data_IF_673734559712
#
_entry.id   IF_673734559712
#
_cell.length_a   1.000
_cell.length_b   1.000
_cell.length_c   1.000
_cell.angle_alpha   90.00
_cell.angle_beta   90.00
_cell.angle_gamma   90.00
#
_symmetry.space_group_name_H-M   'P 1'
#
loop_
_entity.id
_entity.type
_entity.pdbx_description
1 polymer ?
#
# COMPACT_ATOMS: atom_id res chain seq x y z
N UNK A 1 -17.79 19.61 14.91
CA UNK A 1 -18.75 19.20 16.50
C UNK A 1 -17.66 18.61 17.09
N UNK A 2 -18.37 18.19 18.70
CA UNK A 2 -17.59 18.05 19.56
C UNK A 2 -17.38 17.00 19.86
N UNK A 3 -17.48 15.77 18.66
CA UNK A 3 -17.61 14.24 18.80
C UNK A 3 -16.30 14.45 17.41
N UNK A 4 -15.37 13.26 17.54
CA UNK A 4 -15.28 12.85 16.10
C UNK A 4 -15.91 11.35 15.27
N UNK A 5 -17.11 11.73 14.30
CA UNK A 5 -17.75 10.43 14.01
C UNK A 5 -16.81 9.72 13.22
N UNK A 6 -16.68 8.74 13.07
CA UNK A 6 -16.08 7.50 12.32
C UNK A 6 -17.26 6.49 12.35
N UNK A 7 -17.35 6.18 10.61
CA UNK A 7 -18.57 4.81 10.46
C UNK A 7 -18.13 3.96 9.82
N UNK A 8 -18.11 2.73 10.08
CA UNK A 8 -17.55 1.47 9.67
C UNK A 8 -18.87 0.84 9.43
N UNK A 9 -19.32 0.39 7.90
CA UNK A 9 -20.32 -0.43 7.85
C UNK A 9 -19.71 -1.27 7.30
N UNK A 10 -20.53 -2.93 7.80
CA UNK A 10 -19.79 -4.53 7.75
C UNK A 10 -21.15 -4.80 6.32
N UNK A 11 -20.63 -5.06 5.85
CA UNK A 11 -21.82 -5.95 4.29
C UNK A 11 -23.05 -4.77 3.81
N UNK A 12 -22.60 -3.94 3.76
CA UNK A 12 -23.74 -2.61 3.89
C UNK A 12 -24.28 -2.67 2.14
N UNK A 13 -25.54 -2.76 2.03
CA UNK A 13 -25.77 -2.75 0.69
C UNK A 13 -25.57 -1.15 0.15
N UNK A 14 -25.82 -1.10 -0.86
CA UNK A 14 -25.85 0.51 -1.62
C UNK A 14 -26.99 1.67 -1.00
N UNK A 15 -26.82 2.44 -1.22
CA UNK A 15 -27.20 3.48 -0.06
C UNK A 15 -27.82 4.71 -0.58
N UNK A 16 -28.11 5.08 -1.71
CA UNK A 16 -28.00 6.19 -3.08
C UNK A 16 -27.82 6.22 -4.33
N UNK A 17 -28.14 7.32 -4.79
CA UNK A 17 -27.24 7.32 -6.21
C UNK A 17 -26.23 8.19 -5.99
N UNK A 18 -25.47 8.16 -7.39
CA UNK A 18 -24.10 8.75 -7.42
C UNK A 18 -24.43 10.15 -6.73
N UNK A 19 -24.76 11.49 -7.33
CA UNK A 19 -25.03 12.60 -6.20
C UNK A 19 -24.81 12.37 -4.71
N UNK A 20 -25.97 11.77 -4.34
CA UNK A 20 -25.51 11.08 -2.81
C UNK A 20 -24.23 10.72 -2.15
N UNK A 21 -24.00 9.66 -2.59
CA UNK A 21 -22.58 9.05 -2.49
C UNK A 21 -21.67 10.17 -2.52
N UNK A 22 -21.54 11.10 -3.61
CA UNK A 22 -20.83 12.00 -3.84
C UNK A 22 -20.19 13.21 -2.75
N UNK A 23 -21.56 13.73 -2.40
CA UNK A 23 -21.84 14.66 -1.05
C UNK A 23 -21.44 13.79 0.14
N UNK A 24 -21.89 12.67 0.56
CA UNK A 24 -21.64 11.51 1.60
C UNK A 24 -20.39 11.85 1.87
N UNK A 25 -19.57 11.02 0.77
CA UNK A 25 -17.84 11.16 0.76
C UNK A 25 -17.34 12.03 1.15
N UNK A 26 -17.63 13.52 0.95
CA UNK A 26 -16.90 14.53 0.89
C UNK A 26 -17.40 15.42 2.24
N UNK A 27 -18.14 14.71 2.96
CA UNK A 27 -18.83 15.18 4.27
C UNK A 27 -18.20 14.16 5.38
N UNK A 28 -17.79 13.06 4.76
CA UNK A 28 -17.18 12.10 5.93
C UNK A 28 -15.84 11.38 4.80
N UNK A 29 -15.07 12.19 4.63
CA UNK A 29 -14.01 12.40 4.23
C UNK A 29 -12.94 11.72 5.34
N UNK A 30 -12.31 10.58 4.87
CA UNK A 30 -11.37 9.89 5.98
C UNK A 30 -12.17 9.58 7.79
N UNK A 31 -13.51 9.50 7.40
CA UNK A 31 -14.13 8.83 8.33
C UNK A 31 -15.40 7.88 8.23
N UNK A 32 -15.31 7.85 6.71
CA UNK A 32 -16.16 6.30 6.48
C UNK A 32 -15.59 5.25 6.16
N UNK A 33 -15.83 4.07 6.71
CA UNK A 33 -15.46 2.86 6.05
C UNK A 33 -15.99 1.78 5.72
N UNK A 34 -15.98 1.43 4.83
CA UNK A 34 -17.17 0.03 4.25
C UNK A 34 -16.24 -1.38 4.60
N UNK A 35 -16.48 -2.61 4.86
CA UNK A 35 -15.95 -3.57 5.02
C UNK A 35 -16.86 -4.38 4.29
N UNK A 36 -16.25 -5.27 2.53
CA UNK A 36 -17.18 -5.66 1.78
C UNK A 36 -16.28 -6.99 1.53
N UNK A 37 -17.52 -7.99 2.08
CA UNK A 37 -17.06 -9.56 1.49
C UNK A 37 -17.05 -10.07 -0.02
N UNK A 38 -16.62 -9.98 -0.56
CA UNK A 38 -16.87 -9.70 -2.49
C UNK A 38 -17.72 -11.00 -2.50
N UNK A 39 -18.05 -12.10 -1.81
CA UNK A 39 -19.03 -13.32 -1.76
C UNK A 39 -20.56 -12.98 -1.21
N UNK A 40 -20.33 -11.80 -0.58
CA UNK A 40 -21.46 -11.72 0.21
C UNK A 40 -22.28 -10.68 -0.91
N UNK A 41 -23.76 -11.11 -1.44
CA UNK A 41 -24.58 -10.69 -2.05
C UNK A 41 -24.95 -9.35 -1.85
N UNK A 42 -25.25 -9.54 -0.53
CA UNK A 42 -26.27 -8.05 0.09
C UNK A 42 -24.95 -6.64 -0.53
N UNK A 43 -23.79 -6.55 -0.65
CA UNK A 43 -22.96 -5.66 -0.97
C UNK A 43 -23.67 -4.89 -2.47
N UNK A 44 -23.97 -6.14 -3.38
CA UNK A 44 -24.53 -5.80 -4.50
C UNK A 44 -25.70 -5.13 -4.60
N UNK A 45 -26.84 -5.25 -3.97
CA UNK A 45 -27.99 -4.46 -3.88
C UNK A 45 -28.24 -3.56 -3.03
N UNK A 46 -29.66 -2.88 -3.32
CA UNK A 46 -30.56 -2.86 -4.71
C UNK A 46 -29.70 -3.09 -6.04
N UNK A 47 -30.50 -3.96 -6.81
CA UNK A 47 -29.70 -4.25 -7.79
C UNK A 47 -30.49 -2.89 -8.44
N UNK A 48 -29.74 -1.80 -8.75
CA UNK A 48 -31.02 -0.88 -10.22
C UNK A 48 -31.64 -1.18 -10.94
N UNK A 49 -33.26 -1.44 -10.77
CA UNK A 49 -34.08 -1.82 -11.49
C UNK A 49 -34.78 0.26 -11.95
N UNK A 50 -34.21 0.27 -13.42
CA UNK A 50 -35.30 0.92 -14.25
C UNK A 50 -36.33 -0.10 -14.84
N UNK A 51 -37.54 0.44 -14.99
CA UNK A 51 -38.34 -0.43 -16.40
C UNK A 51 -37.77 -0.18 -17.62
N UNK A 52 -37.78 -1.07 -18.40
CA UNK A 52 -37.93 -0.98 -19.68
C UNK A 52 -38.97 0.55 -20.57
N UNK A 53 -38.26 0.79 -21.54
CA UNK A 53 -36.56 0.67 -22.43
C UNK A 53 -35.59 2.00 -21.04
N UNK A 54 -35.59 2.21 -20.18
CA UNK A 54 -35.13 3.22 -19.29
C UNK A 54 -33.72 2.48 -18.87
N UNK A 55 -34.24 1.25 -18.53
CA UNK A 55 -32.82 0.37 -18.13
C UNK A 55 -31.54 0.29 -18.71
N UNK A 56 -31.66 0.30 -20.10
CA UNK A 56 -30.66 0.31 -21.44
C UNK A 56 -29.73 1.67 -21.60
N UNK A 57 -30.85 2.49 -21.43
CA UNK A 57 -30.23 4.30 -21.03
C UNK A 57 -29.13 4.30 -19.94
N UNK A 58 -29.51 3.92 -18.51
CA UNK A 58 -28.25 3.91 -18.03
C UNK A 58 -27.29 2.80 -17.92
N UNK A 59 -27.00 1.93 -18.81
CA UNK A 59 -26.21 1.53 -19.77
C UNK A 59 -25.36 2.48 -20.49
N UNK A 60 -25.25 3.65 -20.91
CA UNK A 60 -25.20 4.37 -21.50
C UNK A 60 -23.52 5.16 -20.54
N UNK A 61 -22.36 5.22 -20.98
CA UNK A 61 -21.39 5.83 -20.56
C UNK A 61 -21.96 7.39 -20.25
N UNK A 62 -21.83 7.68 -19.07
CA UNK A 62 -21.96 9.20 -18.81
C UNK A 62 -22.90 9.56 -18.08
N UNK A 63 -24.56 8.44 -18.41
CA UNK A 63 -25.72 8.68 -18.17
C UNK A 63 -25.73 8.29 -16.48
N UNK A 64 -25.95 9.73 -15.63
CA UNK A 64 -26.35 8.70 -13.91
C UNK A 64 -27.96 8.67 -13.93
N UNK A 65 -28.71 9.14 -14.72
CA UNK A 65 -30.08 9.38 -14.06
C UNK A 65 -30.38 9.34 -15.50
N UNK A 66 -32.04 8.46 -15.14
CA UNK A 66 -33.16 8.67 -16.33
C UNK A 66 -34.49 8.99 -15.58
N UNK A 67 -35.03 10.10 -16.26
CA UNK A 67 -36.45 10.73 -15.90
C UNK A 67 -37.75 10.34 -16.87
N UNK A 68 -38.64 10.09 -16.06
CA UNK A 68 -40.06 9.61 -16.84
C UNK A 68 -41.10 10.25 -15.90
N UNK A 69 -41.37 11.15 -16.22
CA UNK A 69 -42.46 12.34 -15.58
C UNK A 69 -41.54 12.76 -14.06
N UNK A 70 -42.51 12.55 -13.18
CA UNK A 70 -41.91 12.66 -12.04
C UNK A 70 -41.01 11.44 -11.01
N UNK A 71 -40.88 10.46 -12.35
CA UNK A 71 -40.04 9.03 -11.97
C UNK A 71 -38.47 9.74 -11.98
N UNK A 72 -37.52 9.31 -10.78
CA UNK A 72 -35.86 9.32 -11.62
C UNK A 72 -35.54 7.67 -10.97
N UNK A 73 -34.99 7.75 -11.63
CA UNK A 73 -34.10 6.69 -11.87
C UNK A 73 -32.67 6.46 -11.80
N UNK A 74 -31.83 5.83 -10.90
CA UNK A 74 -30.28 6.06 -11.16
C UNK A 74 -30.12 4.86 -10.36
N UNK A 75 -28.83 4.35 -11.32
CA UNK A 75 -27.97 3.67 -10.41
C UNK A 75 -27.23 4.08 -9.01
N UNK A 76 -28.01 3.13 -7.85
CA UNK A 76 -27.26 2.76 -6.95
C UNK A 76 -25.94 2.38 -6.50
N UNK A 77 -25.31 3.25 -5.34
CA UNK A 77 -23.72 3.56 -5.24
C UNK A 77 -23.74 3.15 -3.88
N UNK A 78 -22.43 2.52 -3.35
CA UNK A 78 -22.15 2.41 -1.96
C UNK A 78 -21.02 3.38 -1.41
N UNK A 79 -21.13 4.24 -0.20
CA UNK A 79 -20.37 4.98 0.43
C UNK A 79 -19.56 4.38 1.05
N UNK A 80 -18.25 5.36 1.28
CA UNK A 80 -17.55 5.13 2.09
C UNK A 80 -15.73 4.40 1.20
N UNK A 81 -14.85 5.00 1.82
CA UNK A 81 -13.64 3.97 1.72
C UNK A 81 -13.57 2.69 1.84
N UNK A 82 -13.53 1.93 1.19
CA UNK A 82 -13.70 0.09 0.53
C UNK A 82 -12.47 -0.49 1.08
N UNK A 83 -12.83 -1.52 1.66
CA UNK A 83 -11.95 -2.49 3.03
C UNK A 83 -12.28 -4.08 2.27
N UNK A 84 -11.54 -4.49 1.33
CA UNK A 84 -12.04 -6.01 0.64
C UNK A 84 -11.80 -6.98 1.47
N UNK A 85 -12.52 -7.83 1.55
CA UNK A 85 -12.14 -9.22 2.29
C UNK A 85 -12.85 -10.44 1.66
N UNK A 86 -11.40 -10.88 1.05
CA UNK A 86 -10.90 -12.18 -0.25
C UNK A 86 -11.50 -12.90 0.58
N UNK A 87 -11.88 -13.78 2.25
CA UNK A 87 -12.09 -15.04 2.65
C UNK A 87 -13.07 -15.52 2.38
N UNK A 88 -13.15 -16.59 2.52
CA UNK A 88 -14.56 -16.89 2.39
C UNK A 88 -14.67 -17.71 3.90
N UNK A 89 -15.33 -16.79 4.81
CA UNK A 89 -15.77 -16.34 5.91
C UNK A 89 -16.50 -17.96 6.04
N UNK A 90 -16.44 -17.90 7.53
CA UNK A 90 -17.29 -19.23 7.65
C UNK A 90 -18.71 -19.09 9.25
N UNK A 91 -19.89 -18.96 8.78
CA UNK A 91 -20.51 -18.83 9.63
C UNK A 91 -21.39 -20.22 10.08
N UNK A 92 -21.23 -20.84 10.73
CA UNK A 92 -22.33 -21.75 11.48
C UNK A 92 -23.37 -21.69 11.87
N UNK A 93 -24.40 -22.11 11.58
CA UNK A 93 -26.09 -22.15 11.87
C UNK A 93 -26.14 -22.98 12.33
N UNK A 94 -26.52 -22.71 14.06
CA UNK A 94 -26.96 -24.06 14.82
C UNK A 94 -28.05 -24.01 15.11
N UNK A 95 -28.89 -25.65 14.16
CA UNK A 95 -30.12 -25.57 14.53
C UNK A 95 -30.17 -26.59 16.02
N UNK A 96 -31.15 -26.86 17.07
CA UNK A 96 -31.20 -26.92 17.83
C UNK A 96 -32.89 -27.47 17.73
N UNK A 97 -33.33 -28.53 17.97
CA UNK A 97 -34.33 -28.94 17.64
C UNK A 97 -35.02 -29.88 18.86
N UNK A 98 -34.65 -29.35 20.01
CA UNK A 98 -34.87 -29.10 21.55
C UNK A 98 -34.66 -30.59 22.01
N UNK A 99 -33.94 -31.61 21.82
CA UNK A 99 -33.18 -32.59 22.17
C UNK A 99 -31.11 -32.86 22.18
N UNK A 100 -30.79 -33.82 21.81
CA UNK A 100 -30.12 -34.32 21.90
C UNK A 100 -29.24 -34.14 20.85
N UNK A 101 -29.78 -33.81 19.76
CA UNK A 101 -29.42 -33.63 18.19
C UNK A 101 -29.10 -32.26 17.98
N UNK A 102 -27.51 -31.89 17.84
CA UNK A 102 -27.61 -30.53 17.29
C UNK A 102 -27.11 -30.34 15.74
N UNK A 103 -27.53 -30.04 15.01
CA UNK A 103 -27.03 -29.89 13.49
C UNK A 103 -26.29 -28.79 13.17
N UNK A 104 -25.17 -28.51 12.66
CA UNK A 104 -24.29 -27.06 12.44
C UNK A 104 -23.88 -27.47 11.06
N UNK A 105 -25.06 -26.36 10.15
CA UNK A 105 -24.82 -26.30 8.64
C UNK A 105 -24.16 -25.03 8.53
N UNK A 106 -22.77 -25.36 7.62
CA UNK A 106 -21.79 -24.06 7.08
C UNK A 106 -22.87 -23.32 6.12
N UNK A 107 -23.25 -21.81 6.25
CA UNK A 107 -23.73 -21.02 5.77
C UNK A 107 -22.03 -20.33 4.41
N UNK A 108 -22.58 -20.50 3.31
CA UNK A 108 -21.61 -20.27 2.82
C UNK A 108 -21.80 -18.53 2.52
N UNK A 109 -20.78 -17.74 1.89
CA UNK A 109 -20.72 -16.48 1.71
C UNK A 109 -21.38 -15.44 3.22
N UNK A 110 -21.10 -15.40 4.34
CA UNK A 110 -21.63 -14.78 5.40
C UNK A 110 -21.76 -13.31 5.51
N UNK A 111 -23.18 -13.45 5.65
CA UNK A 111 -23.27 -11.95 5.82
C UNK A 111 -23.88 -11.14 7.33
N UNK A 112 -23.48 -12.07 8.34
CA UNK A 112 -23.54 -12.03 9.52
C UNK A 112 -22.74 -11.38 9.94
N UNK A 113 -22.76 -10.19 11.04
CA UNK A 113 -21.65 -9.87 11.88
C UNK A 113 -20.96 -10.57 12.59
N UNK A 114 -20.79 -12.12 13.10
CA UNK A 114 -19.99 -13.25 13.31
C UNK A 114 -19.08 -13.54 12.19
N UNK A 115 -19.49 -13.75 11.05
CA UNK A 115 -18.72 -13.89 9.79
C UNK A 115 -17.90 -13.13 9.80
N UNK A 116 -18.68 -11.54 9.64
CA UNK A 116 -17.05 -10.14 9.31
C UNK A 116 -16.11 -10.35 10.14
N UNK A 117 -16.89 -10.80 11.60
CA UNK A 117 -15.87 -10.30 12.42
C UNK A 117 -14.38 -11.82 12.16
N UNK A 118 -15.05 -13.20 12.10
CA UNK A 118 -13.91 -14.33 12.05
C UNK A 118 -13.42 -13.85 10.40
N UNK A 119 -13.56 -13.30 9.77
CA UNK A 119 -13.05 -12.56 8.36
C UNK A 119 -11.93 -11.64 8.82
N UNK A 120 -12.28 -10.75 9.29
CA UNK A 120 -11.35 -9.65 10.05
C UNK A 120 -10.50 -10.23 10.80
N UNK A 121 -10.65 -11.03 11.91
CA UNK A 121 -9.70 -11.29 12.54
C UNK A 121 -8.47 -12.77 12.07
N UNK A 122 -9.04 -13.53 10.97
CA UNK A 122 -8.36 -14.13 10.13
C UNK A 122 -6.98 -12.98 9.30
N UNK A 123 -8.10 -12.01 8.59
CA UNK A 123 -7.36 -10.68 7.96
C UNK A 123 -5.96 -10.69 8.65
N UNK A 124 -6.44 -9.99 9.84
CA UNK A 124 -5.08 -9.44 11.05
C UNK A 124 -4.52 -10.65 11.61
N UNK A 125 -4.76 -11.79 11.59
CA UNK A 125 -3.67 -12.82 12.06
C UNK A 125 -2.59 -13.09 10.62
N UNK A 126 -3.00 -13.23 9.56
CA UNK A 126 -2.58 -13.25 8.47
C UNK A 126 -1.81 -11.57 8.03
N UNK A 127 -1.68 -10.79 8.32
CA UNK A 127 -0.84 -9.72 8.64
C UNK A 127 -0.02 -9.74 9.64
N UNK A 128 -0.39 -10.17 10.64
CA UNK A 128 1.04 -10.76 11.69
C UNK A 128 1.90 -11.50 11.27
N UNK A 129 1.50 -12.27 10.60
CA UNK A 129 2.38 -13.36 10.59
C UNK A 129 3.38 -13.10 9.56
N UNK A 130 2.73 -12.65 8.52
CA UNK A 130 3.03 -12.62 6.90
C UNK A 130 3.69 -11.40 6.58
N UNK A 131 2.97 -10.37 7.13
CA UNK A 131 3.05 -8.85 6.86
C UNK A 131 4.32 -8.29 7.52
N UNK A 132 4.10 -9.00 9.07
CA UNK A 132 5.10 -8.21 10.17
C UNK A 132 6.49 -8.20 9.93
N UNK A 133 6.76 -9.42 9.50
CA UNK A 133 8.36 -10.48 9.13
C UNK A 133 8.98 -10.16 8.05
N UNK A 134 7.91 -9.48 6.78
CA UNK A 134 8.54 -8.91 5.76
C UNK A 134 8.87 -8.04 6.04
N UNK A 135 7.95 -6.81 6.96
CA UNK A 135 8.22 -5.51 7.44
C UNK A 135 9.68 -5.38 7.81
N UNK A 136 9.70 -6.45 9.04
CA UNK A 136 11.41 -6.01 9.75
C UNK A 136 12.31 -6.71 9.12
N UNK A 137 12.24 -7.89 7.81
CA UNK A 137 13.30 -8.25 6.52
C UNK A 137 13.97 -7.02 5.65
N UNK A 138 12.39 -6.20 5.44
CA UNK A 138 12.90 -5.00 4.48
C UNK A 138 13.72 -3.59 5.10
N UNK A 139 13.04 -3.22 6.56
CA UNK A 139 13.88 -2.61 7.44
C UNK A 139 15.31 -2.81 7.40
N UNK A 140 15.30 -4.52 7.83
CA UNK A 140 16.72 -5.02 8.14
C UNK A 140 17.36 -4.65 6.92
N UNK A 141 17.20 -5.27 5.91
CA UNK A 141 17.34 -5.11 4.59
C UNK A 141 17.83 -3.16 3.67
N UNK A 142 16.73 -2.49 4.55
CA UNK A 142 17.38 -0.87 4.07
C UNK A 142 18.36 -0.50 5.26
N UNK A 143 18.23 -1.08 6.44
CA UNK A 143 19.54 -0.65 7.67
C UNK A 143 20.31 -0.67 7.22
N UNK A 144 21.07 -1.98 7.02
CA UNK A 144 22.49 -2.45 6.34
C UNK A 144 22.82 -1.99 5.00
N UNK A 145 21.60 -1.38 4.06
CA UNK A 145 22.08 -0.44 3.11
C UNK A 145 22.29 0.55 3.12
N UNK A 146 21.99 1.06 4.52
CA UNK A 146 22.31 2.86 4.69
C UNK A 146 23.60 2.51 5.34
N UNK A 147 23.70 1.99 6.52
CA UNK A 147 25.15 1.55 6.76
C UNK A 147 26.31 1.68 6.02
N UNK A 148 25.90 0.43 5.10
CA UNK A 148 27.06 0.27 3.72
C UNK A 148 27.72 1.56 2.91
N UNK A 149 26.41 2.63 2.31
CA UNK A 149 26.48 3.14 2.02
C UNK A 149 27.02 4.89 3.06
N UNK A 150 27.33 4.84 4.26
CA UNK A 150 27.71 5.30 5.47
C UNK A 150 29.13 5.05 5.08
N UNK A 151 29.72 4.12 5.42
CA UNK A 151 31.21 3.33 5.80
C UNK A 151 31.53 3.98 4.41
N UNK A 152 31.21 3.30 3.35
CA UNK A 152 31.53 3.95 1.77
C UNK A 152 31.67 5.63 1.97
N UNK A 153 30.95 6.29 2.47
CA UNK A 153 30.99 7.80 2.64
C UNK A 153 32.29 8.06 3.32
N UNK A 154 32.73 7.77 4.12
CA UNK A 154 33.69 7.82 5.69
C UNK A 154 34.79 7.28 4.85
N UNK A 155 35.06 6.28 4.00
CA UNK A 155 36.59 6.18 3.39
C UNK A 155 36.52 7.03 2.14
N UNK A 156 35.81 7.62 1.49
CA UNK A 156 35.79 8.65 0.66
C UNK A 156 36.35 10.02 1.32
N UNK A 157 35.61 9.86 2.31
CA UNK A 157 36.36 11.62 3.32
C UNK A 157 37.79 11.19 3.35
N UNK A 158 37.66 10.29 4.04
CA UNK A 158 39.40 9.51 3.69
C UNK A 158 40.40 9.97 2.93
N UNK A 159 40.19 8.63 1.86
CA UNK A 159 40.86 9.16 0.50
C UNK A 159 41.11 10.41 -0.07
N UNK A 160 39.77 11.39 -0.04
CA UNK A 160 40.33 13.00 -0.18
C UNK A 160 41.08 13.34 0.29
N UNK A 161 40.77 13.53 1.73
CA UNK A 161 41.89 13.79 2.70
C UNK A 161 43.39 13.61 2.69
N UNK A 162 43.56 12.34 2.11
CA UNK A 162 44.55 11.71 2.41
C UNK A 162 45.29 12.16 0.33
N UNK A 163 44.51 12.53 -0.60
CA UNK A 163 44.74 13.11 -1.71
C UNK A 163 44.97 14.62 -1.71
N UNK A 164 44.38 15.05 -0.84
CA UNK A 164 44.69 16.53 -0.70
C UNK A 164 46.19 16.63 0.45
N UNK A 165 46.35 15.76 1.13
CA UNK A 165 47.71 16.42 1.95
C UNK A 165 48.38 15.68 0.89
N UNK A 166 48.60 14.63 0.27
CA UNK A 166 49.86 14.17 -0.80
C UNK A 166 50.10 15.43 -1.52
N UNK A 167 48.86 15.61 -2.57
CA UNK A 167 48.79 17.27 -3.77
C UNK A 167 49.66 18.43 -3.16
N UNK A 168 49.78 18.74 -1.47
CA UNK A 168 49.98 19.32 -0.62
C UNK A 168 51.65 19.42 -0.75
N UNK A 169 52.03 18.04 -0.47
CA UNK A 169 53.28 17.46 -0.28
C UNK A 169 54.11 18.24 -1.48
N UNK A 170 53.49 17.62 -2.63
CA UNK A 170 54.29 17.50 -3.73
C UNK A 170 54.64 19.09 -3.95
N UNK A 171 53.82 19.53 -3.81
CA UNK A 171 53.63 21.20 -3.90
C UNK A 171 55.03 21.60 -3.00
N UNK A 172 55.21 21.29 -1.85
CA UNK A 172 56.17 21.53 -1.08
C UNK A 172 58.01 20.66 -1.42
N UNK A 173 57.23 20.22 -2.22
CA UNK A 173 58.89 19.04 -2.76
C UNK A 173 59.84 19.72 -3.57
N UNK A 174 61.23 19.87 -3.12
CA UNK A 174 62.05 20.07 -4.15
C UNK A 174 62.74 19.35 -5.02
N UNK A 175 62.92 19.54 -6.27
CA UNK A 175 63.11 18.71 -7.43
C UNK A 175 64.40 17.33 -7.41
N UNK A 176 63.50 16.33 -7.09
CA UNK A 176 63.68 14.83 -7.69
C UNK A 176 62.87 14.06 -8.61
N UNK A 177 63.17 13.96 -9.90
CA UNK A 177 62.63 13.70 -10.80
C UNK A 177 61.85 12.12 -10.79
N UNK A 178 62.57 11.00 -10.03
CA UNK A 178 62.03 9.88 -9.80
C UNK A 178 61.17 9.81 -8.58
N UNK A 179 61.61 11.03 -7.61
CA UNK A 179 60.04 11.27 -6.65
C UNK A 179 58.63 11.64 -7.28
N UNK A 180 58.94 12.35 -7.98
CA UNK A 180 57.62 13.05 -8.27
C UNK A 180 57.01 11.80 -9.33
N UNK A 181 57.76 10.76 -9.98
CA UNK A 181 56.65 9.84 -10.78
C UNK A 181 56.32 9.00 -10.23
N UNK A 182 57.03 8.66 -8.43
CA UNK A 182 56.75 8.09 -8.04
C UNK A 182 54.98 8.28 -7.44
N UNK A 183 55.03 9.61 -6.75
CA UNK A 183 53.91 10.51 -6.15
C UNK A 183 52.72 10.44 -7.04
N UNK A 184 53.25 10.82 -8.56
CA UNK A 184 52.08 10.91 -9.85
C UNK A 184 51.08 9.81 -9.45
N UNK A 185 51.92 8.52 -9.53
CA UNK A 185 51.01 7.13 -10.07
C UNK A 185 50.78 6.40 -8.77
N UNK A 186 51.27 7.07 -7.73
CA UNK A 186 50.00 6.99 -6.25
C UNK A 186 48.59 7.60 -6.06
N UNK A 187 48.94 8.75 -6.81
CA UNK A 187 48.16 9.90 -6.89
C UNK A 187 46.76 9.43 -8.11
N UNK A 188 47.37 8.56 -8.98
CA UNK A 188 46.72 8.39 -10.05
C UNK A 188 46.05 7.04 -9.75
N UNK A 189 46.64 6.33 -8.63
CA UNK A 189 45.54 5.14 -7.89
C UNK A 189 44.88 5.59 -7.70
N UNK A 190 45.14 6.73 -6.64
CA UNK A 190 44.13 6.87 -5.39
C UNK A 190 42.91 7.37 -6.36
N UNK A 191 43.34 8.60 -7.08
CA UNK A 191 42.04 8.82 -8.14
C UNK A 191 41.45 7.92 -8.59
N UNK A 192 41.62 6.82 -9.10
CA UNK A 192 41.21 5.77 -9.22
C UNK A 192 40.41 5.23 -8.63
N UNK A 193 40.98 4.74 -7.47
CA UNK A 193 40.17 4.20 -6.28
C UNK A 193 38.90 5.17 -5.79
N UNK A 194 38.91 6.24 -6.06
CA UNK A 194 37.47 7.15 -5.70
C UNK A 194 36.77 6.94 -6.56
N UNK A 195 37.00 7.15 -7.64
CA UNK A 195 36.23 7.10 -8.98
C UNK A 195 34.76 5.74 -9.16
N UNK A 196 36.15 4.54 -8.62
CA UNK A 196 35.14 3.55 -8.25
C UNK A 196 33.99 3.30 -6.97
N UNK A 197 34.75 4.24 -5.90
CA UNK A 197 34.06 4.19 -5.05
C UNK A 197 33.02 5.01 -5.00
N UNK A 198 32.47 6.27 -5.85
CA UNK A 198 31.66 7.06 -6.15
C UNK A 198 30.54 6.19 -7.22
N UNK A 199 31.54 5.58 -7.93
CA UNK A 199 30.33 4.91 -9.01
C UNK A 199 29.96 3.64 -7.99
N UNK A 200 30.29 3.05 -7.36
CA UNK A 200 29.80 1.94 -6.15
C UNK A 200 28.71 2.45 -5.20
N UNK A 201 28.67 3.80 -4.96
CA UNK A 201 28.13 4.74 -3.57
C UNK A 201 26.59 4.92 -4.77
N UNK A 202 26.84 5.48 -6.10
CA UNK A 202 25.63 6.06 -7.15
C UNK A 202 24.98 5.02 -7.37
N UNK A 203 25.37 3.39 -7.62
CA UNK A 203 24.59 2.25 -7.67
C UNK A 203 23.89 1.83 -6.67
N UNK A 204 24.55 2.05 -5.21
CA UNK A 204 23.77 1.92 -3.99
C UNK A 204 22.23 2.53 -4.26
N UNK A 205 23.13 3.88 -4.25
CA UNK A 205 21.29 4.99 -4.28
C UNK A 205 20.18 4.81 -5.34
N UNK A 206 20.59 4.39 -6.77
CA UNK A 206 19.69 4.12 -7.28
C UNK A 206 18.78 2.91 -7.08
N UNK A 207 19.11 1.86 -6.62
CA UNK A 207 18.89 1.19 -5.99
C UNK A 207 17.88 1.17 -4.68
N UNK A 208 17.75 2.00 -4.00
CA UNK A 208 17.21 2.67 -3.40
C UNK A 208 15.96 3.43 -3.56
N UNK A 209 16.20 4.01 -4.36
CA UNK A 209 14.91 4.88 -5.52
C UNK A 209 14.25 4.45 -5.95
N UNK A 210 14.13 3.13 -6.99
CA UNK A 210 13.50 1.96 -7.29
C UNK A 210 12.53 1.30 -7.03
N UNK A 211 12.30 1.36 -5.30
CA UNK A 211 11.25 0.12 -5.14
C UNK A 211 9.59 0.70 -5.69
N UNK A 212 9.24 1.60 -6.09
CA UNK A 212 7.79 1.96 -5.93
C UNK A 212 6.85 1.80 -7.05
N UNK A 213 6.95 0.99 -7.88
CA UNK A 213 6.22 0.88 -9.15
C UNK A 213 5.77 -0.35 -9.29
N UNK A 214 5.71 -1.28 -8.10
CA UNK A 214 5.18 -2.29 -8.42
C UNK A 214 4.34 -2.72 -6.95
N UNK A 215 3.17 -2.19 -6.63
CA UNK A 215 2.35 -2.92 -5.24
C UNK A 215 0.69 -2.18 -5.60
#
# INVERSE_FOLDING_TARGET
PPFALKVYAIGSPKIGNRPFVDLYNRLLKDRSYRVENQLDPTIRLPQASAPFPYNLQLLIPNVEFVRDGDNYYAPYAAAGEVYNLFNVGYQNLELNFGGPIRFTVPIPFPHGPDGYKEMLMRAQEFQQRFWKPAQNIVRTVFQEQTEQIGRLQVQLDELRSAVETVATQQESADDTGDDRAKVMAELKAMRKQMKELKQAIEALNVAQESPSDSA
#
